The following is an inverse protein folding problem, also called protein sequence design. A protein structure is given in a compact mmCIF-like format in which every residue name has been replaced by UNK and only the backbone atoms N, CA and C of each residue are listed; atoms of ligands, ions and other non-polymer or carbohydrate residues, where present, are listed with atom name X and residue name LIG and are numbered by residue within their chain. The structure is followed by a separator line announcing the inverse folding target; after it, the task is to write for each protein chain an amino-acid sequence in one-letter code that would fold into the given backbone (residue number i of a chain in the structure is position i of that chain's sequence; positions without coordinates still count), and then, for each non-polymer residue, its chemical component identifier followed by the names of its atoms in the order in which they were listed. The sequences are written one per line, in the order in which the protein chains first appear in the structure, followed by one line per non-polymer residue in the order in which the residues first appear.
data_IF_604300940187
#
_entry.id   IF_604300940187
#
_cell.length_a   1.000
_cell.length_b   1.000
_cell.length_c   1.000
_cell.angle_alpha   90.00
_cell.angle_beta   90.00
_cell.angle_gamma   90.00
#
_symmetry.space_group_name_H-M   'P 1'
#
loop_
_entity.id
_entity.type
_entity.pdbx_description
1 polymer ?
#
# COMPACT_ATOMS: atom_id res chain seq x y z
N UNK A 1 -32.28 -6.09 8.08
CA UNK A 1 -31.25 -5.08 8.83
C UNK A 1 -30.65 -5.44 10.46
N UNK A 2 -29.44 -6.51 10.14
CA UNK A 2 -28.66 -6.54 10.83
C UNK A 2 -28.08 -5.14 11.51
N UNK A 3 -28.11 -5.34 13.17
CA UNK A 3 -27.46 -4.17 13.45
C UNK A 3 -26.20 -4.24 13.94
N UNK A 4 -25.34 -3.01 13.70
CA UNK A 4 -23.54 -2.89 14.01
C UNK A 4 -23.55 -3.43 15.60
N UNK A 5 -22.56 -4.43 15.94
CA UNK A 5 -22.53 -5.16 16.93
C UNK A 5 -20.73 -5.14 17.20
N UNK A 6 -20.11 -4.32 17.86
CA UNK A 6 -18.94 -4.51 18.35
C UNK A 6 -18.19 -6.25 18.34
N UNK A 7 -17.16 -6.33 17.64
CA UNK A 7 -16.88 -7.80 17.51
C UNK A 7 -17.04 -8.78 16.97
N UNK A 8 -18.11 -8.17 15.81
CA UNK A 8 -19.21 -9.28 15.31
C UNK A 8 -18.82 -9.19 13.87
N UNK A 9 -18.91 -9.80 12.48
CA UNK A 9 -18.81 -9.48 11.57
C UNK A 9 -20.22 -9.48 10.76
N UNK A 10 -20.96 -10.07 11.46
CA UNK A 10 -22.86 -10.17 10.63
C UNK A 10 -22.99 -8.93 9.86
N UNK A 11 -22.55 -7.67 10.48
CA UNK A 11 -22.73 -6.53 9.69
C UNK A 11 -22.15 -6.24 8.54
N UNK A 12 -21.24 -6.26 8.65
CA UNK A 12 -20.25 -6.38 7.22
C UNK A 12 -20.43 -7.46 6.17
N UNK A 13 -20.34 -8.58 7.04
CA UNK A 13 -20.91 -9.86 5.67
C UNK A 13 -22.41 -9.36 4.82
N UNK A 14 -23.21 -9.07 6.08
CA UNK A 14 -24.27 -8.77 5.31
C UNK A 14 -24.41 -7.71 3.76
N UNK A 15 -23.10 -6.64 4.32
CA UNK A 15 -23.23 -5.89 3.00
C UNK A 15 -22.67 -6.56 2.09
N UNK A 16 -21.41 -6.80 2.08
CA UNK A 16 -20.05 -7.24 0.90
C UNK A 16 -19.51 -8.49 1.42
N UNK A 17 -19.38 -9.53 0.31
CA UNK A 17 -18.48 -10.91 0.27
C UNK A 17 -17.33 -10.49 0.88
N UNK A 18 -16.86 -10.45 2.12
CA UNK A 18 -15.77 -10.31 2.34
C UNK A 18 -14.82 -11.81 2.03
N UNK A 19 -13.79 -12.12 2.25
CA UNK A 19 -12.96 -13.33 2.16
C UNK A 19 -13.39 -14.07 3.95
N UNK A 20 -13.73 -13.45 4.44
CA UNK A 20 -13.73 -14.29 5.93
C UNK A 20 -14.95 -14.37 6.46
N UNK A 21 -16.36 -14.04 5.23
CA UNK A 21 -17.53 -13.90 5.37
C UNK A 21 -18.01 -15.61 5.43
N UNK A 22 -17.64 -16.22 4.38
CA UNK A 22 -17.91 -17.92 4.07
C UNK A 22 -17.63 -18.53 5.31
N UNK A 23 -16.95 -18.41 6.91
CA UNK A 23 -16.61 -19.16 7.99
C UNK A 23 -16.95 -18.40 8.84
N UNK A 24 -17.69 -17.12 9.33
CA UNK A 24 -18.19 -16.20 10.70
C UNK A 24 -19.37 -16.63 10.42
N UNK A 25 -20.04 -16.45 11.34
CA UNK A 25 -21.51 -16.50 12.10
C UNK A 25 -22.23 -17.96 12.22
N UNK A 26 -23.25 -18.04 12.62
CA UNK A 26 -23.64 -18.69 13.61
C UNK A 26 -24.26 -19.93 13.07
N UNK A 27 -24.11 -20.04 11.48
CA UNK A 27 -24.50 -21.54 10.87
C UNK A 27 -23.79 -21.22 9.38
N UNK A 28 -22.41 -21.40 9.58
CA UNK A 28 -21.52 -22.00 8.36
C UNK A 28 -21.08 -20.57 7.80
N UNK A 29 -21.60 -19.11 8.22
CA UNK A 29 -21.02 -18.39 7.00
C UNK A 29 -22.01 -17.35 7.06
N UNK A 30 -21.49 -15.98 6.70
CA UNK A 30 -22.99 -14.81 6.73
C UNK A 30 -23.21 -14.61 4.84
N UNK A 31 -24.29 -14.65 4.39
CA UNK A 31 -24.17 -14.39 2.85
C UNK A 31 -24.25 -13.37 3.18
N UNK A 32 -24.13 -12.09 1.81
CA UNK A 32 -24.57 -10.24 1.55
C UNK A 32 -25.97 -10.43 1.02
N UNK A 33 -26.94 -9.39 1.38
CA UNK A 33 -27.91 -9.50 0.94
C UNK A 33 -28.19 -9.05 -0.07
N UNK A 34 -27.13 -8.70 -0.68
CA UNK A 34 -27.40 -8.15 -2.21
C UNK A 34 -25.59 -8.18 -3.07
N UNK A 35 -25.28 -9.19 -4.27
CA UNK A 35 -23.76 -8.89 -4.96
C UNK A 35 -23.68 -9.17 -6.01
N UNK A 36 -22.84 -8.54 -6.85
CA UNK A 36 -22.95 -8.50 -7.85
C UNK A 36 -23.00 -10.17 -8.79
N UNK A 37 -23.50 -10.61 -9.98
CA UNK A 37 -24.12 -11.83 -10.62
C UNK A 37 -22.63 -12.06 -11.22
N UNK A 38 -22.75 -13.29 -10.72
CA UNK A 38 -21.84 -14.55 -11.39
C UNK A 38 -21.80 -14.95 -12.95
N UNK A 39 -20.70 -14.48 -13.41
CA UNK A 39 -20.87 -15.02 -14.53
C UNK A 39 -20.03 -16.43 -14.70
N UNK A 40 -20.88 -17.77 -15.36
CA UNK A 40 -20.43 -19.14 -16.06
C UNK A 40 -19.69 -19.24 -16.91
N UNK A 41 -18.48 -19.61 -17.37
CA UNK A 41 -18.00 -19.79 -17.88
C UNK A 41 -17.20 -21.34 -17.98
N UNK A 42 -17.80 -22.01 -19.10
CA UNK A 42 -17.99 -23.73 -18.89
C UNK A 42 -18.30 -24.15 -17.38
N UNK A 43 -17.46 -24.68 -16.60
CA UNK A 43 -17.54 -25.23 -15.67
C UNK A 43 -17.71 -25.09 -14.59
N UNK A 44 -16.83 -23.75 -14.73
CA UNK A 44 -16.14 -22.51 -13.79
C UNK A 44 -17.04 -21.21 -13.45
N UNK A 45 -17.54 -21.55 -11.80
CA UNK A 45 -18.52 -20.03 -11.60
C UNK A 45 -17.84 -19.08 -11.18
N UNK A 46 -17.40 -17.82 -11.82
CA UNK A 46 -16.50 -17.39 -11.52
C UNK A 46 -17.71 -15.90 -10.24
N UNK A 47 -17.61 -15.44 -9.74
CA UNK A 47 -18.01 -14.82 -8.79
C UNK A 47 -17.28 -13.06 -8.67
N UNK A 48 -18.04 -11.82 -8.39
CA UNK A 48 -17.81 -10.37 -8.59
C UNK A 48 -16.89 -10.14 -9.97
N UNK A 49 -16.75 -10.63 -10.83
CA UNK A 49 -16.30 -10.78 -12.41
C UNK A 49 -15.90 -8.74 -12.61
N UNK A 50 -17.01 -7.84 -12.41
CA UNK A 50 -16.59 -6.68 -12.44
C UNK A 50 -15.52 -6.16 -11.47
N UNK A 51 -15.22 -6.39 -10.16
CA UNK A 51 -13.82 -6.47 -9.03
C UNK A 51 -13.01 -7.08 -9.50
N UNK A 52 -12.96 -7.81 -10.42
CA UNK A 52 -11.45 -8.77 -10.19
C UNK A 52 -10.90 -8.22 -12.18
N UNK A 53 -11.92 -7.47 -12.78
CA UNK A 53 -10.98 -6.65 -13.53
C UNK A 53 -10.07 -5.17 -13.04
N UNK A 54 -10.76 -4.95 -11.59
CA UNK A 54 -10.33 -3.83 -10.87
C UNK A 54 -9.06 -4.37 -10.67
N UNK A 55 -8.71 -5.76 -10.23
CA UNK A 55 -8.13 -6.07 -9.34
C UNK A 55 -6.63 -6.25 -10.46
N UNK A 56 -7.01 -6.55 -11.97
CA UNK A 56 -6.09 -6.99 -12.62
C UNK A 56 -5.34 -5.45 -13.07
N UNK A 57 -6.49 -4.47 -13.14
CA UNK A 57 -5.82 -2.91 -13.53
C UNK A 57 -4.97 -2.73 -11.80
N UNK A 58 -5.42 -3.11 -10.77
CA UNK A 58 -4.56 -2.71 -9.82
C UNK A 58 -3.08 -3.60 -9.80
N UNK A 59 -2.85 -4.74 -10.31
CA UNK A 59 -1.74 -5.49 -10.22
C UNK A 59 -1.02 -5.05 -11.50
N UNK A 60 -1.46 -4.51 -12.78
CA UNK A 60 -1.04 -3.72 -13.39
C UNK A 60 -0.15 -2.67 -13.26
N UNK A 61 -0.95 -1.61 -12.73
CA UNK A 61 -0.59 -0.04 -11.89
C UNK A 61 0.43 -0.36 -11.20
N UNK A 62 0.04 -1.57 -9.75
CA UNK A 62 1.60 -1.77 -9.12
C UNK A 62 2.49 -2.55 -9.76
N UNK A 63 2.49 -3.13 -10.88
CA UNK A 63 4.05 -3.49 -11.31
C UNK A 63 4.54 -2.02 -12.15
N UNK A 64 3.91 -1.18 -12.68
CA UNK A 64 4.52 -0.18 -12.86
C UNK A 64 5.19 0.89 -11.74
N UNK A 65 4.31 0.90 -10.94
CA UNK A 65 4.62 1.87 -9.53
C UNK A 65 6.08 1.51 -9.21
N UNK A 66 6.01 -0.16 -9.04
CA UNK A 66 7.35 -0.70 -8.47
C UNK A 66 8.43 -0.65 -9.59
N UNK A 67 8.16 -0.67 -10.87
CA UNK A 67 8.83 -0.39 -11.70
C UNK A 67 9.89 0.70 -11.60
N UNK A 68 9.52 1.97 -11.71
CA UNK A 68 9.22 3.43 -11.13
C UNK A 68 10.47 3.50 -10.42
N UNK A 69 10.01 2.88 -8.77
CA UNK A 69 10.82 3.23 -7.81
C UNK A 69 12.22 2.49 -7.98
N UNK A 70 12.25 1.57 -8.56
CA UNK A 70 13.33 0.76 -9.09
C UNK A 70 14.05 1.71 -10.20
N UNK A 71 13.91 1.99 -10.74
CA UNK A 71 14.63 3.26 -12.00
C UNK A 71 15.14 4.62 -11.36
N UNK A 72 14.61 4.87 -10.39
CA UNK A 72 15.74 5.96 -9.34
C UNK A 72 16.71 5.33 -8.80
N UNK A 73 17.84 6.27 -8.91
CA UNK A 73 19.22 5.81 -8.32
C UNK A 73 19.25 6.07 -6.81
N UNK A 74 18.96 7.20 -6.56
CA UNK A 74 19.41 7.97 -4.89
C UNK A 74 18.08 8.54 -4.38
N UNK A 75 17.04 7.33 -4.62
CA UNK A 75 15.67 8.39 -3.42
C UNK A 75 16.16 7.78 -2.28
N UNK A 76 15.55 8.36 -1.18
CA UNK A 76 15.38 7.69 0.40
C UNK A 76 13.84 6.99 0.77
N UNK A 77 14.46 5.80 1.99
CA UNK A 77 13.19 4.81 1.87
C UNK A 77 13.28 4.06 0.44
N UNK A 78 13.46 3.90 -0.52
CA UNK A 78 13.89 3.25 -2.14
C UNK A 78 13.38 2.04 -1.43
N UNK A 79 14.48 1.44 -0.77
CA UNK A 79 13.97 -0.36 -0.95
C UNK A 79 12.74 -0.79 0.26
N UNK A 80 12.56 0.21 1.31
CA UNK A 80 11.51 0.22 2.53
C UNK A 80 10.10 0.26 2.02
N UNK A 81 9.95 1.42 0.55
CA UNK A 81 8.61 1.69 0.11
C UNK A 81 8.90 0.67 -1.02
N UNK A 82 9.56 0.07 -2.06
CA UNK A 82 9.73 -0.96 -2.59
C UNK A 82 8.75 -2.69 -1.82
N UNK A 83 9.24 -2.56 -0.63
CA UNK A 83 8.78 -3.58 0.28
C UNK A 83 7.11 -3.72 0.12
N UNK A 84 6.38 -2.14 1.02
CA UNK A 84 4.83 -2.62 0.99
C UNK A 84 4.46 -2.47 -0.46
N UNK A 85 5.03 -2.28 -1.65
CA UNK A 85 4.37 -2.57 -2.69
C UNK A 85 4.54 -3.78 -3.17
N UNK A 86 6.09 -4.68 -2.61
CA UNK A 86 5.40 -5.94 -2.85
C UNK A 86 4.74 -6.67 -2.01
N UNK A 87 4.16 -6.46 -0.96
CA UNK A 87 3.26 -6.59 -0.07
C UNK A 87 2.00 -6.32 -0.19
N UNK A 88 1.23 -5.45 -0.85
CA UNK A 88 0.07 -4.65 -1.43
C UNK A 88 -0.19 -5.86 -2.94
N UNK A 89 0.74 -6.10 -3.88
CA UNK A 89 0.66 -7.00 -4.82
C UNK A 89 0.57 -8.04 -4.76
N UNK A 90 1.36 -9.43 -3.72
CA UNK A 90 0.93 -10.11 -3.01
C UNK A 90 -0.80 -10.34 -2.49
N UNK A 91 -1.09 -9.16 -1.70
CA UNK A 91 -2.08 -9.08 -0.95
C UNK A 91 -3.28 -9.50 -2.60
N UNK A 92 -3.36 -8.20 -3.56
CA UNK A 92 -4.12 -8.42 -4.17
C UNK A 92 -3.72 -9.69 -5.40
N UNK A 93 -2.91 -10.53 -5.67
CA UNK A 93 -3.24 -12.01 -5.89
C UNK A 93 -4.02 -12.28 -4.85
N UNK A 94 -3.55 -12.76 -3.82
CA UNK A 94 -4.46 -13.19 -2.44
C UNK A 94 -5.39 -13.16 -2.94
N UNK A 95 -6.35 -11.87 -2.94
CA UNK A 95 -7.83 -11.33 -2.55
C UNK A 95 -8.30 -11.97 -4.16
N UNK A 96 -7.68 -11.77 -5.55
CA UNK A 96 -8.51 -12.06 -6.90
C UNK A 96 -8.66 -13.72 -6.50
N UNK A 97 -7.21 -14.41 -5.93
CA UNK A 97 -7.89 -16.04 -6.13
C UNK A 97 -9.08 -16.10 -5.21
N UNK A 98 -9.00 -15.29 -3.59
CA UNK A 98 -9.98 -16.00 -2.78
C UNK A 98 -11.71 -15.49 -3.12
N UNK A 99 -11.48 -13.87 -3.53
CA UNK A 99 -12.92 -13.54 -4.16
C UNK A 99 -13.51 -13.98 -5.87
N UNK A 100 -12.65 -14.62 -6.27
CA UNK A 100 -13.20 -14.96 -7.76
C UNK A 100 -13.68 -15.97 -7.75
N UNK A 101 -14.17 -16.82 -7.07
CA UNK A 101 -14.19 -18.79 -6.46
C UNK A 101 -13.52 -19.69 -7.60
N UNK A 102 -12.34 -19.58 -8.00
CA UNK A 102 -11.29 -20.41 -8.45
C UNK A 102 -11.16 -21.36 -7.65
N UNK A 103 -10.99 -20.75 -6.50
CA UNK A 103 -10.87 -21.61 -5.01
C UNK A 103 -12.14 -21.60 -4.36
N UNK A 104 -13.32 -23.20 -4.18
CA UNK A 104 -14.46 -22.97 -3.84
C UNK A 104 -14.26 -22.96 -2.69
N UNK A 105 -15.32 -22.28 -1.78
CA UNK A 105 -15.75 -21.68 -0.30
C UNK A 105 -15.81 -23.70 0.46
N UNK A 106 -16.73 -24.32 -0.41
CA UNK A 106 -16.23 -25.67 -0.11
C UNK A 106 -15.14 -26.40 0.24
N UNK A 107 -13.74 -25.74 -0.60
CA UNK A 107 -12.48 -26.78 -0.34
C UNK A 107 -11.83 -26.37 0.77
N UNK A 108 -11.19 -27.75 1.62
CA UNK A 108 -10.45 -27.58 2.50
C UNK A 108 -9.49 -27.06 2.76
N UNK A 109 -9.02 -26.15 1.45
CA UNK A 109 -7.62 -25.14 1.14
C UNK A 109 -8.02 -23.75 1.54
N UNK A 110 -9.58 -23.45 1.34
CA UNK A 110 -10.26 -22.15 1.25
C UNK A 110 -9.51 -21.19 2.31
N UNK A 111 -10.22 -22.06 3.41
CA UNK A 111 -9.60 -21.34 5.24
C UNK A 111 -8.40 -20.53 5.28
N UNK A 112 -7.40 -21.33 4.60
CA UNK A 112 -5.81 -20.78 4.85
C UNK A 112 -5.36 -20.42 3.80
N UNK A 113 -6.12 -19.99 3.08
CA UNK A 113 -6.19 -18.88 1.78
C UNK A 113 -6.89 -17.36 2.15
N UNK A 114 -8.19 -17.59 2.88
CA UNK A 114 -8.53 -16.32 3.47
C UNK A 114 -7.76 -15.71 4.55
N UNK A 115 -7.64 -16.79 5.31
CA UNK A 115 -6.53 -16.70 6.71
C UNK A 115 -5.47 -16.08 5.80
N UNK A 116 -4.96 -16.37 4.84
CA UNK A 116 -3.58 -15.93 4.57
C UNK A 116 -3.58 -14.35 4.04
N UNK A 117 -4.81 -14.03 3.09
CA UNK A 117 -5.07 -12.79 2.27
C UNK A 117 -5.59 -11.65 3.67
N UNK A 118 -6.39 -12.00 4.80
CA UNK A 118 -6.55 -11.45 5.43
C UNK A 118 -5.13 -11.47 6.53
N UNK A 119 -4.38 -11.77 6.95
CA UNK A 119 -2.74 -11.49 7.25
C UNK A 119 -1.75 -10.55 6.37
N UNK A 120 -2.18 -10.87 5.42
CA UNK A 120 -1.14 -9.92 4.20
C UNK A 120 -2.03 -8.91 4.23
N UNK A 121 -2.77 -8.09 4.06
CA UNK A 121 -3.89 -7.25 4.29
C UNK A 121 -3.83 -6.04 5.44
N UNK A 122 -3.31 -7.16 7.30
CA UNK A 122 -2.74 -6.55 8.25
C UNK A 122 -1.28 -6.07 7.90
N UNK A 123 -0.38 -6.98 7.37
CA UNK A 123 0.91 -7.01 7.25
C UNK A 123 0.98 -5.86 6.03
N UNK A 124 0.44 -5.53 5.25
CA UNK A 124 0.25 -4.49 4.44
C UNK A 124 0.34 -2.78 5.06
N UNK A 125 -0.48 -3.49 5.58
CA UNK A 125 -0.54 -1.98 6.84
C UNK A 125 0.56 -1.94 7.50
N UNK A 126 0.69 -2.69 8.62
CA UNK A 126 2.09 -2.51 9.23
C UNK A 126 3.22 -1.65 8.74
N UNK A 127 3.66 -2.45 7.26
CA UNK A 127 4.45 -1.96 6.12
C UNK A 127 4.34 -0.95 6.28
N UNK A 128 3.08 -0.02 5.60
CA UNK A 128 2.64 1.13 5.60
C UNK A 128 3.32 2.19 6.60
N UNK A 129 2.91 1.67 7.81
CA UNK A 129 3.03 2.26 8.77
C UNK A 129 4.34 2.41 9.31
N UNK A 130 5.24 1.35 9.47
CA UNK A 130 6.77 1.36 9.55
C UNK A 130 7.86 2.78 8.66
N UNK A 131 6.98 2.07 6.97
CA UNK A 131 7.56 3.09 5.92
C UNK A 131 6.93 4.60 6.40
N UNK A 132 6.29 4.79 7.24
CA UNK A 132 5.90 6.56 7.95
C UNK A 132 7.03 6.77 8.78
N UNK A 133 7.55 5.82 9.55
CA UNK A 133 8.82 6.43 9.98
C UNK A 133 10.19 6.45 9.54
N UNK A 134 10.53 6.25 8.78
CA UNK A 134 11.55 5.87 7.62
C UNK A 134 12.11 7.43 7.18
N UNK A 135 11.10 8.44 7.31
CA UNK A 135 11.21 9.51 6.79
C UNK A 135 11.57 10.45 7.93
N UNK A 136 11.53 10.07 9.26
CA UNK A 136 12.19 10.76 10.19
C UNK A 136 13.56 10.40 10.65
N UNK A 137 13.91 9.28 10.09
CA UNK A 137 15.18 8.78 10.24
C UNK A 137 15.81 8.14 10.98
N UNK A 138 14.92 7.44 11.96
CA UNK A 138 15.19 7.11 13.08
C UNK A 138 16.36 5.76 12.88
N UNK A 139 16.31 4.92 11.81
CA UNK A 139 16.75 4.03 11.40
C UNK A 139 17.49 4.44 9.89
N UNK A 140 18.88 4.49 9.63
CA UNK A 140 19.38 5.11 8.58
C UNK A 140 18.66 4.36 7.53
N UNK A 141 18.30 5.17 6.61
CA UNK A 141 17.77 4.31 5.29
C UNK A 141 18.59 3.41 4.32
N UNK A 142 17.89 2.25 4.12
CA UNK A 142 18.89 1.62 3.13
C UNK A 142 20.55 0.65 4.20
N UNK A 143 19.94 0.78 5.24
CA UNK A 143 20.81 -0.08 6.37
C UNK A 143 20.21 -0.95 6.12
N UNK A 144 21.21 -2.59 6.19
CA UNK A 144 20.50 -3.79 6.59
C UNK A 144 19.80 -3.47 8.05
N UNK A 145 20.07 -3.05 9.48
CA UNK A 145 18.74 -2.74 10.26
C UNK A 145 17.42 -2.11 10.12
N UNK A 146 17.21 -1.33 9.37
CA UNK A 146 16.40 -0.71 8.48
C UNK A 146 15.37 -2.27 7.78
N UNK A 147 15.89 -2.84 6.86
CA UNK A 147 15.38 -3.53 5.88
C UNK A 147 15.42 -4.65 6.77
N UNK A 148 16.01 -5.25 7.39
CA UNK A 148 15.53 -7.07 8.63
C UNK A 148 14.56 -6.07 9.42
N UNK A 149 14.71 -5.04 9.89
CA UNK A 149 13.72 -4.64 11.17
C UNK A 149 12.35 -4.71 10.06
N UNK A 150 12.02 -4.16 9.15
CA UNK A 150 10.86 -3.80 8.51
C UNK A 150 10.38 -5.52 8.38
N UNK A 151 11.29 -6.79 7.13
CA UNK A 151 11.33 -7.38 7.17
C UNK A 151 10.58 -8.81 8.50
N UNK A 152 11.25 -8.47 9.25
CA UNK A 152 11.01 -9.81 10.68
C UNK A 152 9.58 -9.28 11.22
N UNK A 153 9.38 -7.36 11.70
CA UNK A 153 8.50 -7.26 12.25
C UNK A 153 7.18 -7.72 11.39
N UNK A 154 6.91 -7.50 10.23
CA UNK A 154 6.20 -8.18 9.13
C UNK A 154 5.63 -8.68 8.80
N UNK A 155 6.82 -10.20 9.14
CA UNK A 155 6.74 -11.43 9.40
C UNK A 155 6.16 -12.02 10.23
N UNK A 156 6.19 -11.75 11.63
CA UNK A 156 5.87 -11.96 12.98
C UNK A 156 4.21 -11.04 12.87
N UNK A 157 3.82 -10.19 12.59
CA UNK A 157 2.38 -9.82 12.27
C UNK A 157 1.68 -10.36 11.41
N UNK A 158 2.24 -10.45 10.38
CA UNK A 158 1.54 -11.58 9.45
C UNK A 158 1.34 -13.17 10.41
N UNK A 159 2.04 -13.94 10.81
CA UNK A 159 2.19 -15.19 11.81
C UNK A 159 1.30 -14.95 12.41
N UNK A 160 1.35 -14.00 13.45
CA UNK A 160 0.32 -13.83 14.36
C UNK A 160 -0.95 -13.62 13.78
N UNK A 161 -1.42 -12.80 12.73
CA UNK A 161 -2.60 -12.44 12.30
C UNK A 161 -3.24 -13.77 11.41
N UNK A 162 -2.41 -14.45 10.67
CA UNK A 162 -2.74 -15.71 10.05
C UNK A 162 -2.82 -16.92 11.25
N UNK A 163 -2.25 -17.11 12.51
CA UNK A 163 -2.46 -17.85 13.41
C UNK A 163 -3.88 -17.56 14.12
N UNK A 164 -4.29 -16.27 14.59
CA UNK A 164 -5.29 -15.66 14.90
C UNK A 164 -6.99 -16.26 14.13
N UNK A 165 -7.08 -15.86 12.47
CA UNK A 165 -7.03 -16.01 11.32
C UNK A 165 -7.65 -17.14 11.13
N UNK A 166 -6.98 -18.02 11.30
CA UNK A 166 -7.35 -20.15 10.94
C UNK A 166 -7.86 -20.56 12.80
N UNK A 167 -7.21 -19.98 13.92
CA UNK A 167 -8.01 -20.26 14.86
C UNK A 167 -9.45 -20.16 15.15
N UNK A 168 -9.55 -18.89 15.11
CA UNK A 168 -11.02 -18.41 14.39
C UNK A 168 -11.87 -18.89 13.53
N UNK A 169 -11.06 -19.21 12.30
CA UNK A 169 -12.12 -20.30 11.21
C UNK A 169 -12.06 -22.12 12.07
N UNK A 170 -11.65 -22.23 12.62
CA UNK A 170 -11.27 -23.62 13.02
C UNK A 170 -11.71 -24.08 14.82
N UNK A 171 -12.12 -22.84 15.35
CA UNK A 171 -12.73 -23.07 16.31
C UNK A 171 -11.50 -23.85 17.62
N UNK A 172 -10.35 -23.16 17.62
CA UNK A 172 -9.04 -23.72 18.00
C UNK A 172 -8.80 -22.67 19.17
N UNK A 173 -8.10 -22.68 20.19
CA UNK A 173 -7.08 -21.98 20.98
C UNK A 173 -8.38 -20.72 21.64
N UNK A 174 -9.89 -21.57 22.17
CA UNK A 174 -10.55 -20.81 23.04
C UNK A 174 -10.55 -19.34 21.46
N UNK A 175 -10.62 -19.19 20.51
CA UNK A 175 -11.23 -18.37 19.69
C UNK A 175 -12.43 -19.69 18.52
N UNK A 176 -13.58 -18.44 18.32
CA UNK A 176 -15.18 -19.11 18.05
C UNK A 176 -15.20 -18.33 16.99
N UNK A 177 -15.75 -18.56 15.69
CA UNK A 177 -16.62 -18.60 14.98
C UNK A 177 -17.94 -17.43 14.94
N UNK A 178 -18.16 -17.60 16.16
CA UNK A 178 -19.81 -16.95 16.20
C UNK A 178 -19.33 -15.61 17.19
N UNK A 179 -17.88 -15.59 17.78
CA UNK A 179 -17.59 -14.59 18.30
C UNK A 179 -16.03 -14.06 18.02
N UNK A 180 -16.25 -13.68 16.40
CA UNK A 180 -14.62 -13.40 15.97
C UNK A 180 -14.16 -12.36 16.74
N UNK A 181 -14.14 -11.84 18.24
CA UNK A 181 -13.74 -10.60 18.87
C UNK A 181 -12.20 -10.57 18.07
N UNK A 182 -11.24 -11.35 18.65
CA UNK A 182 -9.94 -10.70 18.29
C UNK A 182 -9.57 -10.73 16.86
N UNK A 183 -10.35 -11.53 15.90
CA UNK A 183 -9.86 -10.99 14.53
C UNK A 183 -10.66 -9.74 14.05
N UNK A 184 -11.74 -9.59 14.14
CA UNK A 184 -12.09 -8.25 14.67
C UNK A 184 -11.27 -6.70 14.82
N UNK A 185 -10.73 -6.83 16.35
CA UNK A 185 -10.10 -5.90 16.58
C UNK A 185 -8.60 -5.57 15.97
N UNK A 186 -8.06 -7.09 15.44
CA UNK A 186 -6.86 -7.33 14.81
C UNK A 186 -7.19 -6.44 13.13
N UNK A 187 -8.28 -6.79 12.80
CA UNK A 187 -8.73 -6.60 11.07
C UNK A 187 -9.36 -5.11 11.02
N UNK A 188 -10.06 -4.17 11.82
CA UNK A 188 -10.51 -3.18 11.69
C UNK A 188 -10.30 -2.41 12.80
N UNK A 189 -9.33 -2.54 14.11
CA UNK A 189 -9.24 -1.20 15.07
C UNK A 189 -7.63 -1.16 14.76
N UNK A 190 -6.70 -2.51 14.61
CA UNK A 190 -5.48 -1.82 14.15
C UNK A 190 -5.24 -1.71 12.83
N UNK A 191 -6.00 -2.02 12.05
CA UNK A 191 -5.73 -1.80 10.43
C UNK A 191 -6.04 0.13 10.29
N UNK A 192 -7.20 0.40 10.86
CA UNK A 192 -7.44 1.81 11.05
C UNK A 192 -6.33 2.59 11.47
N UNK A 193 -5.96 2.31 12.98
CA UNK A 193 -5.20 2.74 13.70
C UNK A 193 -3.07 2.71 13.32
N UNK A 194 -2.88 1.65 12.32
CA UNK A 194 -1.93 1.71 11.38
C UNK A 194 -2.04 3.02 10.48
N UNK A 195 -3.22 2.99 10.18
CA UNK A 195 -3.39 3.90 8.68
C UNK A 195 -3.48 5.34 9.36
N UNK A 196 -4.11 5.18 10.75
CA UNK A 196 -4.09 7.05 10.92
C UNK A 196 -3.30 7.40 11.61
N UNK A 197 -2.46 6.63 12.26
CA UNK A 197 -0.67 6.87 12.77
C UNK A 197 0.56 7.53 11.70
N UNK A 198 -0.07 6.51 10.61
CA UNK A 198 0.82 6.95 9.11
C UNK A 198 0.65 8.63 8.73
N UNK A 199 -1.00 8.61 8.49
CA UNK A 199 -1.00 9.93 7.86
C UNK A 199 -0.88 10.91 8.89
N UNK A 200 -0.83 10.48 10.23
CA UNK A 200 -0.62 11.87 11.13
C UNK A 200 0.72 11.92 11.39
N UNK A 201 2.15 10.85 10.97
CA UNK A 201 3.18 11.15 10.85
C UNK A 201 3.96 12.02 9.61
N UNK A 202 2.90 11.50 8.52
CA UNK A 202 3.42 11.93 6.85
C UNK A 202 2.95 13.92 7.22
N UNK A 203 1.86 14.01 8.15
CA UNK A 203 1.51 15.41 7.88
C UNK A 203 2.42 16.18 9.39
N UNK A 204 2.57 15.55 10.14
CA UNK A 204 4.04 16.05 11.07
C UNK A 204 5.24 16.29 10.22
N UNK A 205 5.52 15.22 9.65
CA UNK A 205 6.91 15.10 8.72
C UNK A 205 7.06 16.43 7.79
N UNK A 206 5.87 16.68 7.22
CA UNK A 206 5.71 17.51 6.25
C UNK A 206 5.77 19.16 6.62
N UNK A 207 5.13 19.25 7.34
CA UNK A 207 4.69 20.73 8.26
C UNK A 207 6.06 21.02 9.01
N UNK A 208 6.58 20.10 9.27
CA UNK A 208 7.71 20.58 10.07
C UNK A 208 9.17 20.37 9.76
N UNK A 209 9.14 19.72 8.27
CA UNK A 209 10.49 19.41 7.73
C UNK A 209 10.67 19.96 6.61
N UNK A 210 9.66 19.61 6.00
CA UNK A 210 9.57 20.09 4.49
C UNK A 210 9.28 21.74 3.82
N UNK A 211 9.79 22.27 3.32
CA UNK A 211 9.51 23.65 3.02
C UNK A 211 8.38 23.67 1.89
N UNK A 212 8.14 22.51 0.81
CA UNK A 212 7.33 22.39 -0.43
C UNK A 212 6.28 21.92 0.21
N UNK A 213 4.69 22.23 0.45
CA UNK A 213 4.01 21.76 0.97
C UNK A 213 2.78 21.15 0.34
N UNK A 214 3.42 20.71 -1.17
CA UNK A 214 2.70 19.84 -2.27
C UNK A 214 2.14 18.78 -1.81
N UNK A 215 3.17 17.91 -1.08
CA UNK A 215 2.62 16.70 -0.76
C UNK A 215 1.64 16.45 0.40
N UNK A 216 1.02 17.71 1.09
CA UNK A 216 0.32 17.47 1.84
C UNK A 216 -1.37 17.30 1.27
N UNK A 217 -1.37 17.71 -0.17
CA UNK A 217 -2.40 17.44 -1.13
C UNK A 217 -2.51 15.80 -1.43
N UNK A 218 -1.34 15.15 -1.66
CA UNK A 218 -1.15 13.66 -1.80
C UNK A 218 -1.59 13.01 -0.85
N UNK A 219 -1.19 13.55 0.78
CA UNK A 219 -1.81 12.41 1.91
C UNK A 219 -2.96 12.57 1.97
N UNK A 220 -3.63 14.60 1.79
CA UNK A 220 -5.49 14.29 1.70
C UNK A 220 -6.02 13.65 1.11
N UNK A 221 -6.08 13.34 -0.12
CA UNK A 221 -6.95 12.89 -1.49
C UNK A 221 -6.62 11.45 -1.37
N UNK A 222 -5.21 10.61 -1.05
CA UNK A 222 -4.82 9.42 -0.36
C UNK A 222 -5.95 8.55 0.56
N UNK A 223 -5.92 9.83 2.03
CA UNK A 223 -6.84 9.25 3.03
C UNK A 223 -8.24 9.52 2.76
N UNK A 224 -8.65 10.48 2.01
CA UNK A 224 -9.89 10.73 1.71
C UNK A 224 -10.65 10.11 0.71
N UNK A 225 -9.65 9.17 -0.64
CA UNK A 225 -10.03 8.09 -1.05
C UNK A 225 -10.21 6.82 -0.34
N UNK A 226 -9.01 6.84 0.80
CA UNK A 226 -9.56 5.24 1.57
C UNK A 226 -10.43 5.41 2.34
N UNK A 227 -11.55 6.82 3.28
CA UNK A 227 -12.30 6.73 4.04
C UNK A 227 -13.17 6.57 2.69
N UNK A 228 -13.55 7.47 1.45
CA UNK A 228 -14.94 6.91 0.52
C UNK A 228 -14.83 5.85 -0.13
N UNK A 229 -13.88 5.13 -0.42
CA UNK A 229 -13.78 3.42 -0.45
C UNK A 229 -14.82 2.48 0.38
N UNK A 230 -13.97 2.72 1.76
CA UNK A 230 -14.51 1.59 3.16
C UNK A 230 -16.22 2.13 3.52
N UNK A 231 -16.70 3.57 3.03
CA UNK A 231 -18.01 3.90 3.10
C UNK A 231 -18.99 2.97 1.78
N UNK A 232 -18.24 2.92 0.74
CA UNK A 232 -18.73 2.38 -0.77
C UNK A 232 -19.05 0.96 -0.51
N UNK A 233 -17.69 0.45 0.54
CA UNK A 233 -17.80 -1.18 0.86
C UNK A 233 -18.69 -1.67 1.94
N UNK A 234 -18.59 -0.73 2.79
CA UNK A 234 -19.41 -1.11 4.06
C UNK A 234 -20.71 -0.71 4.37
N UNK A 235 -21.18 0.47 3.74
CA UNK A 235 -22.21 1.48 4.27
C UNK A 235 -23.37 1.37 3.09
N UNK A 236 -22.64 1.92 2.09
CA UNK A 236 -23.46 2.02 0.87
C UNK A 236 -23.65 0.61 -0.27
N UNK A 237 -22.96 -0.42 0.03
CA UNK A 237 -22.63 -1.54 -1.13
C UNK A 237 -23.87 -1.92 -1.63
N UNK A 238 -24.85 -1.88 -0.60
CA UNK A 238 -26.43 -2.89 -0.73
C UNK A 238 -27.39 -1.85 -1.53
N UNK A 239 -27.28 -0.46 -1.51
CA UNK A 239 -28.19 0.84 -2.19
C UNK A 239 -27.44 0.60 -4.02
N UNK A 240 -26.22 0.42 -3.73
CA UNK A 240 -25.00 0.71 -5.11
C UNK A 240 -25.82 -0.49 -6.10
N UNK A 241 -25.58 -2.07 -5.45
CA UNK A 241 -25.71 -3.08 -5.74
C UNK A 241 -27.50 -3.35 -6.35
N UNK A 242 -28.24 -2.91 -5.79
CA UNK A 242 -29.82 -2.76 -6.05
C UNK A 242 -29.91 -1.55 -7.46
N UNK A 243 -29.60 -0.19 -7.42
CA UNK A 243 -29.32 0.64 -8.17
C UNK A 243 -28.49 -0.11 -9.58
N UNK A 244 -27.47 -0.35 -9.41
CA UNK A 244 -26.78 -1.32 -10.42
C UNK A 244 -27.42 -2.56 -10.73
N UNK A 245 -28.54 -2.76 -10.77
CA UNK A 245 -29.33 -4.12 -11.37
C UNK A 245 -28.48 -5.39 -11.21
N UNK A 246 -27.35 -5.67 -9.88
CA UNK A 246 -26.74 -6.44 -9.84
C UNK A 246 -25.19 -6.96 -10.63
N UNK A 247 -24.84 -5.76 -11.32
CA UNK A 247 -23.74 -5.50 -12.45
C UNK A 247 -22.86 -5.18 -11.73
N UNK A 248 -22.57 -4.10 -10.35
CA UNK A 248 -21.73 -3.99 -9.61
C UNK A 248 -21.67 -3.66 -8.43
N UNK A 249 -21.38 -4.06 -7.29
CA UNK A 249 -21.42 -3.40 -5.69
C UNK A 249 -20.19 -2.79 -5.42
N UNK A 250 -20.83 -2.50 -3.93
CA UNK A 250 -20.06 -1.72 -3.29
C UNK A 250 -18.11 -2.31 -3.61
N UNK A 251 -18.09 -3.53 -3.38
CA UNK A 251 -16.56 -4.15 -3.66
C UNK A 251 -15.94 -3.49 -4.75
N UNK A 252 -16.54 -3.03 -5.62
CA UNK A 252 -16.08 -2.58 -6.80
C UNK A 252 -15.14 -1.05 -6.81
N UNK A 253 -16.47 -0.57 -6.11
CA UNK A 253 -16.22 0.80 -6.15
C UNK A 253 -14.55 1.06 -4.73
N UNK A 254 -14.97 0.08 -4.08
CA UNK A 254 -13.88 0.14 -3.00
C UNK A 254 -12.43 -0.48 -3.01
N UNK A 255 -12.36 -0.78 -4.17
CA UNK A 255 -11.45 -1.34 -4.87
C UNK A 255 -10.30 -0.50 -5.36
N UNK A 256 -11.24 0.07 -6.35
CA UNK A 256 -10.92 1.29 -7.06
C UNK A 256 -10.29 2.65 -6.53
N UNK A 257 -11.02 2.81 -5.35
CA UNK A 257 -10.66 3.58 -4.32
C UNK A 257 -9.90 3.19 -3.21
N UNK A 258 -9.48 1.93 -2.95
CA UNK A 258 -7.86 1.43 -2.49
C UNK A 258 -6.91 2.14 -3.46
N UNK A 259 -7.07 1.32 -4.87
CA UNK A 259 -6.30 1.77 -5.80
C UNK A 259 -5.68 2.99 -5.68
N UNK A 260 -6.79 3.85 -5.64
CA UNK A 260 -6.27 4.95 -5.86
C UNK A 260 -5.68 6.10 -4.56
N UNK A 261 -6.15 5.32 -3.61
CA UNK A 261 -5.22 5.51 -2.15
C UNK A 261 -4.00 4.90 -2.27
N UNK A 262 -3.75 4.09 -3.06
CA UNK A 262 -2.22 3.61 -3.06
C UNK A 262 -1.48 4.35 -3.49
N UNK A 263 -2.44 4.48 -4.62
CA UNK A 263 -1.46 5.92 -6.38
C UNK A 263 -0.85 6.94 -5.42
N UNK A 264 -1.84 7.58 -4.77
CA UNK A 264 -1.54 8.32 -3.80
C UNK A 264 -0.54 8.36 -2.92
N UNK A 265 -0.30 7.24 -2.13
CA UNK A 265 0.72 6.66 -1.19
C UNK A 265 1.98 7.06 -2.63
N UNK A 266 2.32 6.25 -2.87
CA UNK A 266 3.12 6.42 -4.42
C UNK A 266 3.63 7.85 -4.45
N UNK A 267 2.83 8.83 -5.43
CA UNK A 267 2.89 9.72 -5.38
C UNK A 267 3.50 10.90 -4.32
N UNK A 268 2.61 10.47 -3.14
CA UNK A 268 3.44 11.44 -2.05
C UNK A 268 5.00 11.23 -2.00
N UNK A 269 5.43 9.72 -2.08
CA UNK A 269 6.69 9.36 -1.99
C UNK A 269 7.45 9.55 -2.89
N UNK A 270 7.17 9.82 -4.16
CA UNK A 270 7.83 10.38 -5.23
C UNK A 270 7.92 11.93 -5.34
N UNK A 271 7.09 12.68 -4.62
CA UNK A 271 7.10 13.73 -4.60
C UNK A 271 8.09 14.70 -3.65
N UNK A 272 8.30 13.60 -2.36
CA UNK A 272 9.45 13.97 -1.18
C UNK A 272 10.94 13.42 -1.91
N UNK A 273 10.86 12.50 -2.98
CA UNK A 273 11.95 12.19 -3.30
C UNK A 273 12.65 12.32 -5.00
N UNK A 274 11.86 13.85 -5.37
CA UNK A 274 12.36 15.05 -6.53
C UNK A 274 13.57 14.81 -7.13
N UNK A 275 14.52 14.64 -6.10
CA UNK A 275 16.00 15.22 -6.00
C UNK A 275 16.87 13.82 -6.38
N UNK A 276 16.59 13.30 -7.71
CA UNK A 276 17.73 12.20 -7.92
C UNK A 276 19.17 12.83 -7.92
N UNK A 277 20.28 12.77 -7.09
CA UNK A 277 21.20 13.19 -6.56
C UNK A 277 22.05 12.75 -7.96
N UNK A 278 21.70 12.22 -9.05
CA UNK A 278 22.94 11.57 -10.72
C UNK A 278 22.92 12.76 -11.30
N UNK A 279 22.78 14.10 -10.68
CA UNK A 279 23.33 15.24 -11.37
C UNK A 279 24.44 16.25 -10.78
N UNK A 280 25.22 15.74 -9.79
CA UNK A 280 26.60 16.31 -9.50
C UNK A 280 27.44 15.66 -9.51
N UNK A 281 27.59 14.44 -11.11
CA UNK A 281 28.87 14.03 -11.53
C UNK A 281 29.04 13.81 -12.46
N UNK A 282 28.80 15.20 -13.41
CA UNK A 282 28.33 15.43 -14.88
C UNK A 282 28.77 16.14 -15.55
N UNK A 283 30.47 16.55 -15.24
CA UNK A 283 31.13 17.73 -15.60
C UNK A 283 30.93 19.34 -16.21
N UNK A 284 30.55 20.00 -15.01
CA UNK A 284 30.61 21.51 -15.43
C UNK A 284 31.72 21.83 -14.12
N UNK A 285 32.84 22.26 -14.33
CA UNK A 285 33.88 22.86 -13.83
C UNK A 285 33.53 23.73 -12.83
N UNK A 286 33.84 23.87 -11.78
CA UNK A 286 34.27 24.77 -10.38
C UNK A 286 33.51 26.25 -10.89
N UNK A 287 32.88 26.10 -10.35
CA UNK A 287 32.19 27.54 -10.08
C UNK A 287 32.75 28.59 -9.15
N UNK A 288 33.69 27.74 -8.78
CA UNK A 288 34.89 28.59 -7.72
C UNK A 288 36.01 29.44 -8.69
N UNK A 289 36.12 29.38 -9.81
CA UNK A 289 36.89 30.40 -10.72
C UNK A 289 36.96 31.74 -9.90
N UNK A 290 37.37 32.19 -8.77
CA UNK A 290 37.30 33.52 -8.37
C UNK A 290 37.93 33.94 -9.66
N UNK A 291 37.72 34.40 -10.39
CA UNK A 291 37.56 35.56 -11.69
C UNK A 291 38.47 36.48 -10.37
N UNK A 292 39.90 37.21 -10.76
CA UNK A 292 40.36 37.89 -9.81
C UNK A 292 40.29 39.04 -11.02
N UNK A 293 39.55 40.07 -10.13
CA UNK A 293 39.22 41.22 -11.42
C UNK A 293 40.42 41.95 -11.87
N UNK A 294 41.67 41.99 -11.60
CA UNK A 294 42.55 42.37 -11.53
C UNK A 294 43.37 41.87 -12.84
N UNK A 295 42.81 40.62 -13.09
CA UNK A 295 43.69 39.57 -14.24
C UNK A 295 43.00 40.07 -15.48
N UNK A 296 43.01 41.28 -15.90
CA UNK A 296 42.59 41.38 -17.64
C UNK A 296 43.23 40.07 -18.82
N UNK A 297 42.96 39.18 -19.61
CA UNK A 297 42.77 38.66 -20.71
C UNK A 297 44.06 38.77 -21.17
N UNK A 298 44.66 40.00 -20.99
CA UNK A 298 46.12 40.39 -21.89
C UNK A 298 46.79 40.22 -20.86
N UNK A 299 46.65 40.39 -19.67
CA UNK A 299 47.89 40.02 -18.50
C UNK A 299 48.08 37.87 -18.35
N UNK A 300 47.55 37.51 -18.82
CA UNK A 300 47.64 36.28 -19.01
C UNK A 300 47.83 35.60 -20.05
N UNK A 301 47.62 36.28 -21.36
CA UNK A 301 48.62 36.31 -22.95
C UNK A 301 50.41 36.90 -22.75
N UNK A 302 50.22 37.44 -21.47
CA UNK A 302 51.72 38.29 -21.57
C UNK A 302 52.61 37.36 -20.76
N UNK A 303 52.18 36.13 -19.73
CA UNK A 303 52.92 35.48 -18.78
C UNK A 303 52.70 33.79 -19.62
N UNK A 304 52.27 33.84 -20.59
CA UNK A 304 52.32 32.23 -21.45
C UNK A 304 53.19 32.81 -21.99
N UNK A 305 53.54 33.87 -22.69
CA UNK A 305 54.63 34.23 -23.35
C UNK A 305 55.89 33.62 -23.20
N UNK A 306 56.30 34.59 -21.99
CA UNK A 306 57.52 34.69 -20.98
C UNK A 306 58.06 33.19 -20.48
N UNK A 307 57.34 32.63 -20.31
CA UNK A 307 57.93 30.87 -20.33
C UNK A 307 58.12 29.97 -21.29
N UNK A 308 57.18 30.64 -22.44
CA UNK A 308 57.98 29.62 -23.71
C UNK A 308 59.43 30.51 -24.22
N UNK A 309 59.47 31.57 -23.26
CA UNK A 309 61.57 31.86 -23.88
C UNK A 309 61.98 31.63 -22.86
N UNK A 310 61.82 30.45 -21.92
CA UNK A 310 62.67 30.25 -20.98
C UNK A 310 63.08 28.59 -21.00
N UNK A 311 62.20 27.81 -22.12
CA UNK A 311 62.48 26.28 -22.54
C UNK A 311 62.81 26.37 -23.71
N UNK A 312 63.69 27.76 -24.40
CA UNK A 312 64.57 27.57 -25.26
C UNK A 312 66.18 27.73 -25.45
N UNK A 313 66.77 27.89 -23.90
CA UNK A 313 67.83 27.10 -23.63
C UNK A 313 68.76 25.99 -23.09
#
# INVERSE_FOLDING_TARGET
MTSFQFGKFDYFCSQIALSLCPYIGPDNGVEPECYSRNIEMGSLLIFEPATLVIHLIALVMTGIMIYHIKTKYTAVGRKEIVMFFYMYFVTIVLEFFVISGIIPTAHSSYPYFAAAHIAMVITTLWCLLLNGFVGFQWAEDGTPLSLWSIRISSLIIFGISFFISIATFQNIAGFSRTSPTPLFIIYFVFGAAFILIYVLLQIVLVVNTLDDRWPLGDILFGFTFFVVGRIFEYVISKEICDMAKHYVDGMFFGTICTLLAVMMVYKYWDSITKEDLEFSVGGKSNVWEIKDPLLSDDGLAAMGRDERMYDRY
#
